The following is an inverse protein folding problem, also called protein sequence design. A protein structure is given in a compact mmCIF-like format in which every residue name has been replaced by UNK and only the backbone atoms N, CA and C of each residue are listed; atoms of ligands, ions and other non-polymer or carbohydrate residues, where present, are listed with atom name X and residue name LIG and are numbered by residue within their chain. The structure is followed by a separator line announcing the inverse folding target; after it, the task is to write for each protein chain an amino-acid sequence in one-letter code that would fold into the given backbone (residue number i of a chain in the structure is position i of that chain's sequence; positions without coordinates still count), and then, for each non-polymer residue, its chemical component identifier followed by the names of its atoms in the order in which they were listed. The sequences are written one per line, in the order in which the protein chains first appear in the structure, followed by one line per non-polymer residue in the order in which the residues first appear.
data_IF_852439596486
#
_entry.id   IF_852439596486
#
_cell.length_a   1.000
_cell.length_b   1.000
_cell.length_c   1.000
_cell.angle_alpha   90.00
_cell.angle_beta   90.00
_cell.angle_gamma   90.00
#
_symmetry.space_group_name_H-M   'P 1'
#
loop_
_entity.id
_entity.type
_entity.pdbx_description
1 polymer ?
#
# COMPACT_ATOMS: atom_id res chain seq x y z
N UNK A 1 17.01 -40.61 -51.93
CA UNK A 1 15.59 -40.46 -52.15
C UNK A 1 15.26 -41.13 -51.29
N UNK A 2 14.38 -40.42 -50.37
CA UNK A 2 13.40 -39.71 -50.85
C UNK A 2 12.93 -38.56 -50.17
N UNK A 3 12.50 -37.33 -51.19
CA UNK A 3 12.03 -36.06 -50.97
C UNK A 3 10.63 -36.24 -50.36
N UNK A 4 9.83 -34.92 -49.51
CA UNK A 4 8.61 -34.76 -49.45
C UNK A 4 8.35 -33.96 -48.51
N UNK A 5 8.01 -32.96 -49.12
CA UNK A 5 7.91 -31.58 -48.78
C UNK A 5 6.21 -31.20 -48.08
N UNK A 6 6.45 -30.25 -47.39
CA UNK A 6 5.28 -29.34 -46.22
C UNK A 6 4.15 -29.48 -46.23
N UNK A 7 3.84 -29.25 -45.07
CA UNK A 7 2.24 -28.82 -44.94
C UNK A 7 2.55 -27.37 -43.91
N UNK A 8 2.44 -26.12 -44.34
CA UNK A 8 2.47 -25.18 -43.68
C UNK A 8 1.41 -24.93 -42.81
N UNK A 9 1.47 -25.01 -41.73
CA UNK A 9 -0.18 -24.50 -40.87
C UNK A 9 0.21 -23.82 -39.62
N UNK A 10 -0.23 -22.16 -40.14
CA UNK A 10 -0.49 -21.48 -39.30
C UNK A 10 -1.19 -21.03 -38.28
N UNK A 11 -0.83 -21.40 -37.08
CA UNK A 11 -1.57 -21.10 -35.92
C UNK A 11 -0.86 -20.18 -35.03
N UNK A 12 -1.31 -19.07 -34.84
CA UNK A 12 -0.64 -18.19 -34.25
C UNK A 12 -1.55 -18.02 -33.01
N UNK A 13 -1.02 -18.59 -32.41
CA UNK A 13 -1.24 -18.86 -30.68
C UNK A 13 0.14 -18.44 -30.50
N UNK A 14 0.26 -17.07 -30.24
CA UNK A 14 1.05 -16.40 -29.55
C UNK A 14 1.42 -17.22 -28.19
N UNK A 15 2.63 -17.80 -27.84
CA UNK A 15 3.16 -17.80 -26.84
C UNK A 15 3.43 -16.74 -25.80
N UNK A 16 2.51 -16.78 -25.20
CA UNK A 16 2.33 -15.53 -24.22
C UNK A 16 3.06 -16.01 -23.22
N UNK A 17 4.19 -15.27 -23.05
CA UNK A 17 5.15 -15.42 -22.06
C UNK A 17 4.77 -14.44 -21.05
N UNK A 18 4.31 -15.00 -20.28
CA UNK A 18 3.11 -14.92 -18.86
C UNK A 18 4.74 -14.82 -17.97
N UNK A 19 4.87 -13.78 -17.66
CA UNK A 19 6.20 -12.66 -17.14
C UNK A 19 5.76 -13.59 -15.56
N UNK A 20 6.81 -14.32 -14.99
CA UNK A 20 6.50 -15.36 -14.01
C UNK A 20 5.97 -14.23 -12.42
N UNK A 21 5.08 -13.79 -12.34
CA UNK A 21 4.60 -12.91 -11.08
C UNK A 21 5.71 -12.68 -10.02
N UNK A 22 6.60 -11.66 -10.15
CA UNK A 22 8.04 -11.82 -9.58
C UNK A 22 7.22 -11.34 -7.64
N UNK A 23 7.21 -11.93 -7.35
CA UNK A 23 6.80 -12.20 -5.79
C UNK A 23 6.60 -10.91 -5.10
N UNK A 24 5.50 -9.74 -5.42
CA UNK A 24 6.12 -8.65 -5.37
C UNK A 24 6.93 -8.24 -4.01
N UNK A 25 7.74 -7.63 -3.80
CA UNK A 25 8.53 -7.18 -2.87
C UNK A 25 7.48 -6.39 -1.60
N UNK A 26 7.44 -6.66 -0.62
CA UNK A 26 7.42 -6.08 0.62
C UNK A 26 8.52 -4.55 0.85
N UNK A 27 7.87 -3.51 0.03
CA UNK A 27 8.75 -2.47 0.77
C UNK A 27 8.19 -1.64 1.69
N UNK A 28 8.99 -1.57 2.55
CA UNK A 28 8.85 -0.24 3.78
C UNK A 28 9.18 1.06 3.67
N UNK A 29 8.21 1.55 4.07
CA UNK A 29 8.88 3.22 4.00
C UNK A 29 9.31 3.35 5.18
N UNK A 30 10.73 4.13 5.11
CA UNK A 30 11.15 4.95 6.18
C UNK A 30 10.28 5.67 7.08
N UNK A 31 10.48 6.05 8.16
CA UNK A 31 10.18 7.11 9.50
C UNK A 31 11.01 8.18 9.13
N UNK A 32 10.73 9.43 8.79
CA UNK A 32 11.80 10.72 8.70
C UNK A 32 11.57 10.97 9.87
N UNK A 33 13.03 10.75 10.49
CA UNK A 33 13.31 11.35 12.31
C UNK A 33 13.38 10.49 13.20
N UNK A 34 13.11 9.39 12.89
CA UNK A 34 13.60 8.26 14.02
C UNK A 34 15.03 8.02 14.28
N UNK A 35 15.59 8.18 15.56
CA UNK A 35 17.29 8.07 15.30
C UNK A 35 17.41 6.61 15.23
N UNK A 36 18.46 6.87 14.12
CA UNK A 36 18.74 5.24 13.88
C UNK A 36 19.22 4.32 14.78
N UNK A 37 19.22 4.21 16.24
CA UNK A 37 19.74 3.35 17.09
C UNK A 37 18.14 2.48 17.26
N UNK A 38 17.11 3.33 17.43
CA UNK A 38 16.30 2.87 18.16
C UNK A 38 14.92 2.21 16.60
N UNK A 39 15.02 1.07 16.21
CA UNK A 39 14.78 0.32 15.24
C UNK A 39 12.98 0.74 15.78
N UNK A 40 12.14 1.25 15.00
CA UNK A 40 10.51 1.16 15.15
C UNK A 40 9.87 -0.21 15.60
N UNK A 41 9.05 -0.09 16.64
CA UNK A 41 8.28 -1.38 16.76
C UNK A 41 7.38 -1.97 15.71
N UNK A 42 7.22 -0.68 14.88
CA UNK A 42 6.27 -1.45 13.72
C UNK A 42 6.61 -0.23 12.40
N UNK A 43 6.36 -0.69 11.32
CA UNK A 43 6.90 0.35 9.89
C UNK A 43 5.47 1.28 10.31
N UNK A 44 5.74 2.47 9.76
CA UNK A 44 4.80 3.62 9.44
C UNK A 44 3.76 3.27 8.26
N UNK A 45 3.83 2.86 6.92
CA UNK A 45 3.78 2.12 5.88
C UNK A 45 4.33 1.16 5.47
N UNK A 46 3.86 0.04 4.93
CA UNK A 46 3.95 -0.70 3.63
C UNK A 46 3.64 -0.53 2.29
N UNK A 47 4.13 -1.14 1.37
CA UNK A 47 3.49 -1.18 -0.09
C UNK A 47 4.18 -2.61 -0.63
N UNK A 48 3.03 -3.27 -1.25
CA UNK A 48 2.72 -4.80 -1.88
C UNK A 48 1.57 -4.57 -3.03
N UNK A 49 2.04 -5.49 -3.93
CA UNK A 49 1.29 -5.80 -5.08
C UNK A 49 0.54 -4.40 -5.46
N UNK A 50 1.04 -3.07 -5.32
CA UNK A 50 0.88 -1.49 -5.66
C UNK A 50 -0.59 -1.43 -4.40
N UNK A 51 -0.73 -2.12 -3.38
CA UNK A 51 -1.32 -1.57 -2.46
C UNK A 51 -0.74 -0.98 -0.79
N UNK A 52 -1.08 0.04 -0.77
CA UNK A 52 -0.40 0.94 0.61
C UNK A 52 -0.88 0.70 1.52
N UNK A 53 -0.60 -0.04 2.83
CA UNK A 53 -1.37 -0.25 3.91
C UNK A 53 -0.42 0.81 5.09
N UNK A 54 -1.60 1.27 5.66
CA UNK A 54 -1.10 2.39 6.70
C UNK A 54 -1.21 2.08 8.16
N UNK A 55 -0.11 2.25 9.19
CA UNK A 55 -0.50 1.18 10.40
C UNK A 55 -1.53 2.68 11.49
N UNK A 56 -2.17 2.06 12.31
CA UNK A 56 -2.64 2.60 13.05
C UNK A 56 -2.19 4.00 13.24
N UNK A 57 -2.63 5.42 12.96
CA UNK A 57 -2.76 6.85 13.87
C UNK A 57 -3.64 7.01 14.94
N UNK A 58 -3.04 7.90 15.93
CA UNK A 58 -3.91 8.36 17.25
C UNK A 58 -3.73 9.19 17.31
N UNK A 59 -4.61 10.27 18.06
CA UNK A 59 -3.85 11.59 18.84
C UNK A 59 -4.21 10.93 20.26
N UNK A 60 -2.92 12.15 20.96
CA UNK A 60 -2.90 11.89 22.26
C UNK A 60 -2.90 13.25 23.00
N UNK A 61 -2.82 13.71 22.08
CA UNK A 61 -2.16 15.69 22.74
C UNK A 61 -3.38 16.15 22.77
N UNK A 62 -3.83 17.86 23.18
CA UNK A 62 -4.58 18.20 23.49
C UNK A 62 -5.65 18.40 22.12
N UNK A 63 -7.11 18.07 22.80
CA UNK A 63 -7.71 18.27 21.82
C UNK A 63 -8.88 17.76 21.89
N UNK A 64 -10.31 17.91 21.15
CA UNK A 64 -11.37 17.27 21.36
C UNK A 64 -11.50 16.44 20.24
N UNK A 65 -12.58 15.34 19.70
CA UNK A 65 -12.66 14.82 18.77
C UNK A 65 -12.53 14.65 17.67
N UNK A 66 -13.32 16.34 17.20
CA UNK A 66 -12.87 16.80 15.70
C UNK A 66 -11.47 16.89 15.29
N UNK A 67 -10.63 18.11 16.71
CA UNK A 67 -9.35 18.16 16.47
C UNK A 67 -8.60 16.84 16.26
N UNK A 68 -8.79 15.85 16.90
CA UNK A 68 -7.98 14.63 16.88
C UNK A 68 -8.40 14.03 15.56
N UNK A 69 -9.63 13.57 15.18
CA UNK A 69 -9.84 12.93 13.71
C UNK A 69 -9.30 14.15 12.61
N UNK A 70 -8.93 15.38 12.65
CA UNK A 70 -7.77 16.15 11.60
C UNK A 70 -6.66 16.05 12.16
N UNK A 71 -6.04 15.50 12.98
CA UNK A 71 -4.57 15.35 13.07
C UNK A 71 -4.06 13.75 12.41
N UNK A 72 -5.39 12.61 12.94
CA UNK A 72 -5.05 11.61 12.27
C UNK A 72 -5.16 11.36 11.08
N UNK A 73 -6.00 12.17 10.37
CA UNK A 73 -6.68 12.16 8.69
C UNK A 73 -5.45 12.82 7.99
N UNK A 74 -4.78 13.74 8.77
CA UNK A 74 -3.28 14.80 8.11
C UNK A 74 -1.99 13.44 8.03
N UNK A 75 -2.31 12.99 9.18
CA UNK A 75 -0.94 11.50 9.50
C UNK A 75 -0.87 10.55 8.40
N UNK A 76 -2.20 10.13 8.29
CA UNK A 76 -3.05 9.05 7.30
C UNK A 76 -1.99 9.96 6.04
N UNK A 77 -2.54 11.16 5.61
CA UNK A 77 -2.72 11.55 4.24
C UNK A 77 -0.98 11.67 3.81
N UNK A 78 -0.07 11.82 5.03
CA UNK A 78 1.29 12.32 5.06
C UNK A 78 1.93 10.93 4.84
N UNK A 79 1.70 9.84 5.52
CA UNK A 79 1.88 8.31 5.05
C UNK A 79 1.87 8.05 3.51
N UNK A 80 0.27 8.04 2.96
CA UNK A 80 0.01 7.79 2.10
C UNK A 80 0.94 8.79 0.62
N UNK A 81 1.33 9.57 1.19
CA UNK A 81 2.32 10.59 0.17
C UNK A 81 3.64 10.38 0.04
N UNK A 82 3.92 9.67 1.45
CA UNK A 82 5.58 9.00 1.03
C UNK A 82 5.18 7.86 0.34
N UNK A 83 3.76 7.55 -0.18
CA UNK A 83 4.46 5.66 -0.47
C UNK A 83 3.71 6.43 -1.87
N UNK A 84 3.80 7.53 -2.31
CA UNK A 84 3.90 7.86 -4.00
C UNK A 84 1.91 7.63 -3.95
N UNK A 85 1.09 7.73 -3.09
CA UNK A 85 -0.57 7.56 -3.15
C UNK A 85 -1.24 8.85 -2.93
N UNK A 86 -2.13 9.02 -2.38
CA UNK A 86 -2.72 10.02 -1.86
C UNK A 86 -4.45 9.54 -1.46
N UNK A 87 -4.86 10.54 -0.33
CA UNK A 87 -6.34 10.65 0.17
C UNK A 87 -7.22 10.06 -1.42
N UNK A 88 -7.49 10.35 -2.13
CA UNK A 88 -8.69 10.10 -3.16
C UNK A 88 -8.25 8.66 -3.55
N UNK A 89 -6.88 7.83 -3.21
CA UNK A 89 -7.24 6.42 -3.46
C UNK A 89 -7.25 5.64 -2.42
N UNK A 90 -8.16 5.96 -1.67
CA UNK A 90 -8.00 5.23 0.11
C UNK A 90 -9.16 4.13 -0.62
N UNK A 91 -9.25 3.13 -0.06
CA UNK A 91 -10.36 1.60 -0.62
C UNK A 91 -10.79 1.39 0.97
N UNK A 92 -10.15 1.65 1.78
CA UNK A 92 -10.86 1.21 2.93
C UNK A 92 -10.21 2.08 4.34
N UNK A 93 -10.73 2.34 4.75
CA UNK A 93 -10.35 2.57 6.51
C UNK A 93 -11.09 1.82 7.84
N UNK A 94 -10.42 1.56 8.62
CA UNK A 94 -11.13 1.16 9.70
C UNK A 94 -11.09 2.45 10.89
N UNK A 95 -12.08 2.57 11.81
CA UNK A 95 -11.81 3.42 12.81
C UNK A 95 -12.07 3.13 14.02
N UNK A 96 -11.34 3.23 14.90
CA UNK A 96 -11.86 3.22 16.34
C UNK A 96 -11.65 3.96 17.01
N UNK A 97 -12.64 4.17 17.80
CA UNK A 97 -13.60 5.69 18.51
C UNK A 97 -12.87 4.79 19.89
N UNK A 98 -12.75 5.90 21.26
CA UNK A 98 -12.34 5.62 22.56
C UNK A 98 -14.29 5.30 23.32
N UNK A 99 -15.05 6.89 22.87
CA UNK A 99 -16.23 6.54 23.15
C UNK A 99 -17.25 6.38 21.80
N UNK A 100 -18.47 5.68 21.97
CA UNK A 100 -18.98 5.90 20.46
C UNK A 100 -19.91 6.97 20.12
N UNK A 101 -19.94 7.74 21.80
CA UNK A 101 -20.84 8.66 21.55
C UNK A 101 -19.92 9.69 21.01
N UNK A 102 -18.68 9.75 20.54
CA UNK A 102 -18.06 10.61 20.00
C UNK A 102 -18.08 9.96 17.47
N UNK A 103 -19.44 9.54 17.69
CA UNK A 103 -19.47 8.90 16.35
C UNK A 103 -20.22 10.19 15.45
N UNK A 104 -20.98 11.33 16.01
CA UNK A 104 -21.90 11.88 15.99
C UNK A 104 -20.85 13.76 16.40
#
# INVERSE_FOLDING_TARGET
MFTTIAAAGAGLFGIAHAKPAEAAAITRIPDQGQQADARPLFSGSVTHNGLVYVSGKGEHGPGDITAHTVSVLNQIEAELKKAGSSMDKVLKVNVYLHDIKDYT
#
